data_IF_836361466997
#
_entry.id   IF_836361466997
#
_cell.length_a   1.000
_cell.length_b   1.000
_cell.length_c   1.000
_cell.angle_alpha   90.00
_cell.angle_beta   90.00
_cell.angle_gamma   90.00
#
_symmetry.space_group_name_H-M   'P 1'
#
loop_
_entity.id
_entity.type
_entity.pdbx_description
1 polymer ?
#
# COMPACT_ATOMS: atom_id res chain seq x y z
N UNK A 1 3.79 -7.04 3.47
CA UNK A 1 3.86 -8.28 4.35
C UNK A 1 3.55 -9.81 3.37
N UNK A 2 2.63 -9.78 2.27
CA UNK A 2 2.05 -10.53 2.02
C UNK A 2 1.40 -11.80 2.81
N UNK A 3 -0.49 -11.91 2.91
CA UNK A 3 -0.88 -12.82 3.36
C UNK A 3 -1.90 -12.71 3.23
N UNK A 4 -2.90 -13.72 3.65
CA UNK A 4 -4.65 -13.98 2.77
C UNK A 4 -5.29 -12.21 3.61
N UNK A 5 -6.02 -11.98 2.25
CA UNK A 5 -6.85 -11.38 2.65
C UNK A 5 -7.95 -11.39 3.91
N UNK A 6 -8.16 -10.52 4.37
CA UNK A 6 -8.93 -10.35 5.54
C UNK A 6 -10.14 -10.09 5.14
N UNK A 7 -11.64 -10.55 5.20
CA UNK A 7 -12.96 -10.49 4.76
C UNK A 7 -13.38 -9.24 5.93
N UNK A 8 -13.45 -7.77 5.32
CA UNK A 8 -14.20 -6.98 6.24
C UNK A 8 -14.99 -6.91 7.04
N UNK A 9 -15.93 -7.48 6.30
CA UNK A 9 -17.47 -8.17 7.01
C UNK A 9 -17.18 -8.80 8.07
N UNK A 10 -16.46 -9.72 8.09
CA UNK A 10 -16.24 -10.56 9.05
C UNK A 10 -15.28 -9.90 10.01
N UNK A 11 -14.35 -8.67 9.79
CA UNK A 11 -13.70 -8.04 11.00
C UNK A 11 -14.94 -7.15 11.14
N UNK A 12 -15.84 -6.30 10.30
CA UNK A 12 -16.94 -5.80 11.23
C UNK A 12 -17.68 -6.35 12.49
N UNK A 13 -17.99 -8.01 12.11
CA UNK A 13 -18.90 -8.75 12.98
C UNK A 13 -18.13 -9.15 14.07
N UNK A 14 -16.55 -9.60 14.04
CA UNK A 14 -15.78 -9.70 15.36
C UNK A 14 -16.23 -8.17 16.50
N UNK A 15 -15.74 -6.90 15.73
CA UNK A 15 -15.48 -5.29 16.44
C UNK A 15 -17.35 -5.06 16.69
N UNK A 16 -18.53 -5.90 15.98
CA UNK A 16 -19.79 -5.88 17.19
C UNK A 16 -20.13 -6.76 18.08
N UNK A 17 -19.13 -7.74 18.28
CA UNK A 17 -19.51 -8.89 19.39
C UNK A 17 -18.56 -7.94 20.41
N UNK A 18 -17.58 -7.01 19.95
CA UNK A 18 -16.90 -6.51 21.20
C UNK A 18 -17.97 -5.22 22.02
N UNK A 19 -18.52 -4.87 21.05
CA UNK A 19 -19.60 -3.62 21.44
C UNK A 19 -20.42 -4.30 22.24
N UNK A 20 -21.19 -5.36 22.04
CA UNK A 20 -22.04 -6.01 22.71
C UNK A 20 -21.79 -6.70 24.21
N UNK A 21 -20.66 -6.52 24.52
CA UNK A 21 -20.02 -7.07 25.23
C UNK A 21 -20.07 -5.94 26.63
N UNK A 22 -20.33 -4.76 26.31
CA UNK A 22 -20.34 -3.66 26.97
C UNK A 22 -19.24 -3.06 28.10
N UNK A 23 -18.31 -3.70 27.52
CA UNK A 23 -16.53 -3.60 28.67
C UNK A 23 -16.69 -2.26 28.83
N UNK A 24 -16.00 -2.61 30.28
CA UNK A 24 -15.19 -1.16 31.09
C UNK A 24 -13.31 -1.42 30.71
N UNK A 25 -13.05 -2.40 30.62
CA UNK A 25 -11.71 -2.44 30.32
C UNK A 25 -11.46 -3.15 28.69
N UNK A 26 -11.28 -2.75 27.91
CA UNK A 26 -10.18 -3.10 26.82
C UNK A 26 -8.87 -3.90 26.90
N UNK A 27 -8.12 -5.04 26.90
CA UNK A 27 -6.80 -5.53 26.26
C UNK A 27 -7.11 -5.66 24.96
N UNK A 28 -5.89 -4.95 24.12
CA UNK A 28 -5.17 -5.34 23.07
C UNK A 28 -3.86 -6.19 23.08
N UNK A 29 -3.75 -7.07 21.73
CA UNK A 29 -2.55 -7.60 21.82
C UNK A 29 -1.34 -6.73 21.57
N UNK A 30 -1.63 -5.15 21.24
CA UNK A 30 -0.53 -4.69 21.13
C UNK A 30 -0.99 -3.25 21.90
N UNK A 31 -0.51 -2.09 22.01
CA UNK A 31 -0.43 -0.52 22.93
C UNK A 31 -1.26 -0.90 24.46
N UNK A 32 -1.16 -0.14 24.66
CA UNK A 32 -1.71 0.06 26.32
C UNK A 32 -3.23 -0.08 26.25
N UNK A 33 -3.70 -0.59 27.23
CA UNK A 33 -5.35 -0.90 28.05
C UNK A 33 -5.67 0.25 27.66
N UNK A 34 -7.24 0.20 27.14
CA UNK A 34 -8.52 1.28 27.11
C UNK A 34 -9.06 1.19 28.39
N UNK A 35 -9.55 2.06 28.96
CA UNK A 35 -9.92 2.11 30.44
C UNK A 35 -11.14 2.94 30.28
N UNK A 36 -12.62 2.71 30.27
CA UNK A 36 -13.79 3.20 30.56
C UNK A 36 -15.19 2.81 29.36
N UNK A 37 -16.29 2.71 29.80
CA UNK A 37 -17.02 2.16 28.76
C UNK A 37 -17.75 2.78 27.53
N UNK A 38 -17.40 4.37 27.21
CA UNK A 38 -17.89 4.75 27.05
C UNK A 38 -16.56 4.77 25.76
N UNK A 39 -15.36 5.19 25.83
CA UNK A 39 -14.28 5.63 24.88
C UNK A 39 -14.21 4.20 24.04
N UNK A 40 -14.58 2.79 24.81
CA UNK A 40 -14.62 1.98 24.30
C UNK A 40 -15.64 1.37 23.21
N UNK A 41 -17.10 1.66 23.59
CA UNK A 41 -17.97 2.27 22.48
C UNK A 41 -17.38 2.95 21.38
N UNK A 42 -17.17 3.90 22.19
CA UNK A 42 -16.95 5.46 20.63
C UNK A 42 -15.88 4.50 19.72
N UNK A 43 -14.76 4.12 19.74
CA UNK A 43 -13.51 3.71 19.29
C UNK A 43 -13.89 2.27 18.03
N UNK A 44 -14.70 1.28 19.02
CA UNK A 44 -14.99 0.17 18.22
C UNK A 44 -16.00 0.43 17.38
N UNK A 45 -16.94 1.45 17.55
CA UNK A 45 -18.11 1.60 17.16
C UNK A 45 -17.33 2.77 15.12
N UNK A 46 -16.59 3.46 15.90
CA UNK A 46 -15.73 3.93 14.92
C UNK A 46 -14.96 3.19 14.05
N UNK A 47 -14.24 2.16 14.24
CA UNK A 47 -13.60 1.26 13.94
C UNK A 47 -14.41 -0.34 12.57
N UNK A 48 -15.35 -0.52 13.36
CA UNK A 48 -16.90 -1.11 13.23
C UNK A 48 -17.41 -0.67 11.43
N UNK A 49 -17.61 0.68 11.76
CA UNK A 49 -18.36 1.81 10.83
C UNK A 49 -16.95 1.59 9.53
N UNK A 50 -16.24 2.34 10.16
CA UNK A 50 -14.71 2.59 8.72
C UNK A 50 -14.91 0.77 8.01
N UNK A 51 -14.79 0.00 8.48
CA UNK A 51 -14.74 -1.26 7.80
C UNK A 51 -15.93 -1.70 7.13
N UNK A 52 -17.29 -1.51 7.71
CA UNK A 52 -18.40 -1.56 6.69
C UNK A 52 -18.39 -0.26 5.55
N UNK A 53 -17.90 1.33 6.11
CA UNK A 53 -18.18 2.32 4.81
C UNK A 53 -16.95 2.11 4.01
N UNK A 54 -15.92 1.38 3.76
CA UNK A 54 -15.00 0.95 2.91
C UNK A 54 -15.13 -0.22 2.55
N UNK A 55 -15.70 -0.75 2.82
CA UNK A 55 -16.37 -2.34 1.93
C UNK A 55 -17.62 -1.51 1.27
N UNK A 56 -18.60 -1.03 1.53
CA UNK A 56 -19.61 -0.86 0.94
C UNK A 56 -19.26 0.55 -0.64
N UNK A 57 -18.50 1.05 -0.16
CA UNK A 57 -17.94 1.94 -1.28
C UNK A 57 -16.99 1.47 -2.19
N UNK A 58 -16.28 0.18 -2.12
CA UNK A 58 -15.55 -0.10 -2.79
C UNK A 58 -16.26 -1.01 -3.72
N UNK A 59 -16.93 -1.92 -2.96
CA UNK A 59 -18.73 -2.72 -4.21
C UNK A 59 -19.61 -1.97 -4.78
N UNK A 60 -20.04 -0.68 -4.16
CA UNK A 60 -20.20 0.22 -5.36
C UNK A 60 -19.73 0.78 -6.33
N UNK A 61 -18.30 0.78 -6.13
CA UNK A 61 -17.57 1.20 -7.18
C UNK A 61 -17.13 0.47 -7.68
N UNK A 62 -16.94 -0.86 -7.64
CA UNK A 62 -16.89 -2.07 -8.64
C UNK A 62 -18.40 -2.32 -9.07
N UNK A 63 -19.81 -2.27 -8.61
CA UNK A 63 -20.91 -2.58 -9.35
C UNK A 63 -21.08 -1.21 -10.57
N UNK A 64 -20.17 0.15 -10.39
CA UNK A 64 -20.25 1.24 -11.29
C UNK A 64 -19.16 1.06 -12.24
N UNK A 65 -18.57 -0.30 -12.28
CA UNK A 65 -17.25 -0.18 -13.42
C UNK A 65 -16.46 0.86 -13.26
N UNK A 66 -15.75 1.18 -12.05
CA UNK A 66 -14.61 2.16 -11.60
C UNK A 66 -13.64 0.89 -11.40
N UNK A 67 -12.53 1.89 -11.77
CA UNK A 67 -10.80 0.94 -11.77
C UNK A 67 -10.98 0.77 -10.35
N UNK A 68 -9.56 -0.12 -10.51
CA UNK A 68 -9.14 -0.05 -8.52
C UNK A 68 -8.02 1.18 -8.09
N UNK A 69 -7.56 1.44 -9.23
CA UNK A 69 -6.92 2.91 -8.88
C UNK A 69 -7.86 3.92 -8.82
N UNK A 70 -9.08 4.26 -9.58
CA UNK A 70 -9.63 5.14 -9.28
C UNK A 70 -10.21 4.92 -7.40
N UNK A 71 -10.86 3.83 -7.64
CA UNK A 71 -11.29 3.56 -5.98
C UNK A 71 -10.46 3.83 -5.03
N UNK A 72 -8.58 3.39 -5.12
CA UNK A 72 -7.86 4.11 -3.78
C UNK A 72 -7.56 5.16 -3.91
N UNK A 73 -7.79 6.13 -4.94
CA UNK A 73 -7.38 7.47 -5.07
C UNK A 73 -9.11 8.18 -4.12
N UNK A 74 -9.91 8.04 -4.72
CA UNK A 74 -11.23 8.61 -4.12
C UNK A 74 -12.20 7.88 -2.62
N UNK A 75 -11.41 6.90 -2.69
CA UNK A 75 -12.49 6.31 -1.26
C UNK A 75 -11.50 6.62 -0.11
N UNK A 76 -12.33 7.82 0.77
CA UNK A 76 -11.79 8.47 2.09
C UNK A 76 -12.83 8.38 3.24
N UNK A 77 -12.15 8.06 4.83
CA UNK A 77 -13.27 7.97 5.32
C UNK A 77 -13.96 9.37 6.05
N UNK A 78 -14.89 9.61 6.12
CA UNK A 78 -15.98 10.66 6.78
C UNK A 78 -15.28 10.72 8.48
N UNK A 79 -14.66 11.96 8.78
CA UNK A 79 -14.06 11.91 10.02
C UNK A 79 -15.15 11.98 10.99
N UNK A 80 -16.33 11.20 10.98
CA UNK A 80 -17.00 9.93 12.48
C UNK A 80 -16.77 8.62 12.25
N UNK A 81 -15.75 8.03 10.85
CA UNK A 81 -14.72 6.93 11.15
C UNK A 81 -13.51 7.63 11.18
N UNK A 82 -13.44 7.79 11.71
CA UNK A 82 -11.56 8.33 11.53
C UNK A 82 -10.83 7.48 12.28
N UNK A 83 -10.18 6.09 11.47
CA UNK A 83 -9.44 5.67 12.44
C UNK A 83 -7.91 5.65 11.89
N UNK A 84 -6.91 5.58 13.05
CA UNK A 84 -5.56 5.77 12.63
C UNK A 84 -4.71 4.60 11.75
N UNK A 85 -4.47 5.20 10.69
CA UNK A 85 -3.69 4.78 9.42
C UNK A 85 -1.97 4.44 9.80
N UNK A 86 -1.86 4.18 10.97
CA UNK A 86 -0.17 4.32 11.28
C UNK A 86 0.41 2.48 10.84
N UNK A 87 -0.74 1.85 10.53
CA UNK A 87 0.08 0.46 10.25
C UNK A 87 -0.77 -0.13 8.90
N UNK A 88 -1.70 -0.23 8.85
CA UNK A 88 -2.68 -0.62 7.40
C UNK A 88 -2.67 0.90 6.61
N UNK A 89 -3.41 1.50 5.59
CA UNK A 89 -4.38 2.41 4.88
C UNK A 89 -5.34 2.54 4.32
N UNK A 90 -6.25 3.45 4.07
CA UNK A 90 -7.55 2.98 3.47
C UNK A 90 -7.05 2.40 2.14
N UNK A 91 -6.41 3.41 1.40
CA UNK A 91 -5.79 3.15 -0.13
C UNK A 91 -5.69 1.50 -0.14
N UNK A 92 -4.52 1.11 0.94
CA UNK A 92 -4.26 -0.42 0.65
C UNK A 92 -6.12 -1.46 1.42
N UNK A 93 -6.87 -1.20 2.09
CA UNK A 93 -7.83 -1.56 2.64
C UNK A 93 -8.38 -2.14 1.05
N UNK A 94 -8.83 -0.74 0.41
CA UNK A 94 -9.90 -0.80 -0.80
C UNK A 94 -9.10 -1.40 -1.47
N UNK A 95 -7.93 -1.63 -2.01
CA UNK A 95 -6.88 -2.75 -2.87
C UNK A 95 -7.08 -4.24 -2.31
N UNK A 96 -7.13 -4.52 -0.87
CA UNK A 96 -7.41 -5.67 -0.19
C UNK A 96 -8.93 -5.89 -0.45
N UNK A 97 -10.08 -5.77 -0.21
CA UNK A 97 -11.56 -5.78 -0.51
C UNK A 97 -12.45 -5.97 -1.94
N UNK A 98 -11.02 -4.87 -2.74
CA UNK A 98 -10.99 -4.78 -4.09
C UNK A 98 -11.06 -6.59 -4.90
N UNK A 99 -9.53 -7.08 -4.47
CA UNK A 99 -8.67 -8.29 -4.87
C UNK A 99 -9.34 -9.45 -4.21
N UNK A 100 -10.08 -9.39 -2.93
CA UNK A 100 -11.08 -10.42 -2.57
C UNK A 100 -12.49 -10.94 -3.27
N UNK A 101 -12.94 -9.45 -3.84
CA UNK A 101 -13.93 -10.38 -4.84
C UNK A 101 -13.71 -10.83 -5.95
N UNK A 102 -12.58 -9.89 -6.87
CA UNK A 102 -12.36 -9.71 -8.33
C UNK A 102 -11.06 -11.06 -8.19
N UNK A 103 -10.39 -11.25 -7.14
CA UNK A 103 -9.38 -12.46 -7.30
C UNK A 103 -8.19 -12.09 -7.97
N UNK A 104 -7.07 -12.73 -8.54
CA UNK A 104 -6.32 -12.32 -9.67
C UNK A 104 -6.40 -11.73 -10.82
N UNK A 105 -7.55 -12.09 -11.37
CA UNK A 105 -8.00 -12.02 -13.02
C UNK A 105 -8.90 -10.59 -12.67
N UNK A 106 -7.85 -9.09 -13.47
CA UNK A 106 -8.65 -7.91 -13.17
C UNK A 106 -9.02 -7.67 -14.48
N UNK A 107 -9.13 -8.30 -15.79
CA UNK A 107 -10.04 -7.99 -17.08
C UNK A 107 -9.62 -7.19 -17.62
N UNK A 108 -7.97 -6.81 -16.99
CA UNK A 108 -7.40 -5.35 -17.69
C UNK A 108 -6.55 -5.94 -18.81
N UNK A 109 -5.77 -7.13 -19.18
CA UNK A 109 -5.31 -7.63 -20.08
C UNK A 109 -5.06 -9.10 -20.54
N UNK A 110 -5.39 -9.52 -21.53
CA UNK A 110 -5.18 -11.02 -22.31
C UNK A 110 -3.93 -11.53 -21.42
N UNK A 111 -2.69 -11.02 -21.13
CA UNK A 111 -1.59 -11.35 -20.44
C UNK A 111 -1.79 -12.29 -19.14
N UNK A 112 -3.07 -11.73 -18.32
CA UNK A 112 -3.03 -12.06 -16.69
C UNK A 112 -3.34 -13.19 -17.19
N UNK A 113 -3.67 -14.09 -18.18
CA UNK A 113 -3.95 -15.53 -18.15
C UNK A 113 -2.98 -16.49 -18.92
N UNK A 114 -1.73 -15.79 -18.94
CA UNK A 114 -0.18 -16.59 -19.15
C UNK A 114 0.65 -15.99 -18.58
N UNK A 115 2.10 -16.73 -18.03
CA UNK A 115 2.76 -16.58 -17.65
C UNK A 115 4.37 -15.40 -18.37
N UNK A 116 4.05 -14.94 -18.84
CA UNK A 116 4.66 -14.26 -19.54
C UNK A 116 4.67 -12.48 -18.76
N UNK A 117 5.57 -11.82 -17.85
CA UNK A 117 5.31 -11.29 -17.12
C UNK A 117 6.02 -9.48 -17.68
N UNK A 118 5.35 -8.50 -17.74
CA UNK A 118 5.32 -7.35 -18.19
C UNK A 118 6.93 -6.94 -17.89
N UNK A 119 7.51 -7.26 -17.15
CA UNK A 119 8.74 -7.38 -16.99
C UNK A 119 9.93 -7.69 -18.14
N UNK A 120 9.37 -8.62 -18.83
CA UNK A 120 9.53 -9.52 -20.31
C UNK A 120 9.99 -8.13 -21.28
N UNK A 121 9.53 -7.42 -21.73
CA UNK A 121 9.71 -6.41 -22.21
C UNK A 121 10.66 -5.09 -22.10
N UNK A 122 10.89 -5.05 -20.96
CA UNK A 122 11.57 -3.79 -19.98
C UNK A 122 12.95 -3.65 -21.16
N UNK A 123 13.42 -4.38 -21.35
CA UNK A 123 14.54 -4.29 -22.10
C UNK A 123 14.33 -4.06 -23.63
N UNK A 124 13.42 -4.45 -24.31
CA UNK A 124 12.68 -3.80 -25.56
C UNK A 124 12.81 -2.31 -25.29
N UNK A 125 11.89 -2.20 -24.40
CA UNK A 125 11.37 -0.36 -24.30
C UNK A 125 12.84 0.33 -24.26
N UNK A 126 13.72 -0.27 -23.28
CA UNK A 126 14.81 0.57 -23.38
C UNK A 126 15.96 0.40 -24.18
N UNK A 127 15.37 -0.46 -25.20
CA UNK A 127 16.60 -0.77 -26.38
C UNK A 127 15.73 0.24 -27.66
N UNK A 128 14.37 0.61 -27.56
CA UNK A 128 13.76 1.37 -28.33
C UNK A 128 13.81 2.66 -27.57
N UNK A 129 14.00 3.42 -26.65
CA UNK A 129 14.09 4.94 -26.02
C UNK A 129 14.59 4.97 -25.53
N UNK A 130 16.14 4.29 -25.18
CA UNK A 130 17.78 4.73 -24.95
C UNK A 130 17.19 4.84 -23.31
N UNK A 131 18.24 4.40 -22.85
CA UNK A 131 18.84 4.40 -21.20
C UNK A 131 18.68 5.31 -20.60
N UNK A 132 19.25 6.87 -21.50
CA UNK A 132 19.37 7.80 -20.99
C UNK A 132 18.45 8.77 -20.92
N UNK A 133 17.39 8.88 -21.89
CA UNK A 133 16.15 9.52 -22.54
C UNK A 133 15.02 9.17 -21.44
N UNK A 134 15.26 7.46 -20.73
CA UNK A 134 13.95 7.35 -19.39
C UNK A 134 14.28 7.58 -17.85
N UNK A 135 15.84 7.53 -18.23
CA UNK A 135 16.39 8.04 -17.04
C UNK A 135 16.25 9.04 -16.71
N UNK A 136 16.24 10.45 -17.83
CA UNK A 136 15.98 12.03 -17.84
C UNK A 136 14.66 12.05 -17.61
N UNK A 137 13.55 11.35 -17.73
CA UNK A 137 12.38 11.35 -18.07
C UNK A 137 11.99 10.64 -16.20
N UNK A 138 12.26 10.17 -15.89
CA UNK A 138 12.53 9.63 -14.24
C UNK A 138 12.42 10.66 -13.93
N UNK A 139 13.83 11.84 -13.71
CA UNK A 139 14.29 13.02 -12.87
C UNK A 139 12.73 13.96 -13.24
N UNK A 140 12.69 14.11 -14.36
CA UNK A 140 11.77 14.85 -14.75
C UNK A 140 10.19 14.77 -14.20
N UNK A 141 10.41 13.40 -13.49
CA UNK A 141 8.93 13.09 -13.14
C UNK A 141 8.81 13.05 -11.33
N UNK A 142 10.16 13.23 -10.79
CA UNK A 142 10.89 12.67 -9.55
C UNK A 142 10.87 14.61 -9.27
N UNK A 143 11.12 15.60 -10.17
CA UNK A 143 10.87 16.94 -9.53
C UNK A 143 9.69 17.54 -9.94
N UNK A 144 8.63 17.13 -10.85
CA UNK A 144 7.12 17.33 -10.62
C UNK A 144 6.50 16.92 -9.44
N UNK A 145 7.04 16.24 -8.51
CA UNK A 145 6.39 15.22 -6.97
C UNK A 145 5.78 14.14 -7.38
N UNK A 146 6.16 13.72 -8.45
CA UNK A 146 5.28 12.12 -8.94
C UNK A 146 6.09 10.69 -9.02
N UNK A 147 6.60 10.81 -7.54
CA UNK A 147 7.52 9.65 -7.43
C UNK A 147 7.28 8.11 -7.70
N UNK A 148 5.72 8.01 -7.92
CA UNK A 148 5.87 6.98 -7.95
C UNK A 148 6.15 6.17 -9.93
N UNK A 149 5.61 7.78 -10.68
CA UNK A 149 5.37 7.72 -12.13
C UNK A 149 7.04 7.15 -12.30
N UNK A 150 8.16 8.19 -11.35
CA UNK A 150 9.20 7.96 -11.81
C UNK A 150 10.07 6.86 -11.38
N UNK A 151 9.38 6.31 -10.27
CA UNK A 151 9.81 4.29 -10.11
C UNK A 151 9.31 3.65 -11.32
N UNK A 152 7.86 3.74 -11.60
CA UNK A 152 7.66 3.11 -12.72
C UNK A 152 8.74 3.08 -13.73
N UNK A 153 9.44 4.13 -14.04
CA UNK A 153 10.55 4.21 -15.16
C UNK A 153 11.92 3.57 -14.76
N UNK A 154 12.06 3.71 -13.33
CA UNK A 154 13.32 3.53 -12.85
C UNK A 154 13.04 1.64 -12.26
N UNK A 155 12.52 1.33 -12.56
CA UNK A 155 12.13 0.10 -12.54
C UNK A 155 12.21 -0.63 -13.43
N UNK A 156 11.61 -0.08 -14.94
CA UNK A 156 12.21 -0.42 -16.52
C UNK A 156 13.55 -0.53 -16.68
N UNK A 157 14.42 0.74 -16.21
CA UNK A 157 15.31 0.61 -16.34
C UNK A 157 16.58 -0.17 -15.34
N UNK A 158 16.34 -0.63 -14.58
CA UNK A 158 17.37 -1.49 -13.60
C UNK A 158 16.82 -2.90 -13.57
N UNK A 159 15.52 -3.25 -14.21
CA UNK A 159 15.23 -4.73 -14.35
C UNK A 159 16.40 -4.70 -16.12
N UNK A 160 16.63 -3.70 -17.14
CA UNK A 160 17.61 -4.10 -17.89
C UNK A 160 18.75 -4.27 -17.67
N UNK A 161 19.58 -3.15 -16.81
CA UNK A 161 20.70 -3.25 -16.25
C UNK A 161 20.44 -2.47 -14.94
N UNK A 162 20.54 -4.02 -13.87
CA UNK A 162 20.84 -3.55 -12.56
C UNK A 162 21.79 -2.61 -11.75
N UNK A 163 23.15 -2.58 -12.29
CA UNK A 163 23.91 -1.70 -11.95
C UNK A 163 24.06 -0.31 -12.85
N UNK A 164 23.34 -0.16 -13.42
CA UNK A 164 22.81 1.13 -13.59
C UNK A 164 22.96 2.74 -12.83
N UNK A 165 24.24 3.05 -12.31
CA UNK A 165 24.26 3.99 -11.01
C UNK A 165 23.57 4.97 -11.58
N UNK A 166 22.98 5.97 -12.44
CA UNK A 166 22.07 6.80 -12.66
C UNK A 166 21.04 6.63 -11.99
N UNK A 167 20.07 5.38 -12.28
CA UNK A 167 19.02 4.85 -12.23
C UNK A 167 18.97 4.30 -10.50
N UNK A 168 20.09 3.78 -10.23
CA UNK A 168 20.24 3.51 -8.55
C UNK A 168 19.83 4.95 -7.46
N UNK A 169 20.96 5.39 -7.84
CA UNK A 169 21.31 7.24 -7.58
C UNK A 169 19.54 7.63 -7.36
N UNK A 170 19.04 8.21 -8.31
CA UNK A 170 18.08 8.39 -8.74
C UNK A 170 16.86 7.72 -7.73
N UNK A 171 16.86 6.16 -7.87
CA UNK A 171 15.79 5.83 -7.46
C UNK A 171 15.60 5.91 -5.49
N UNK A 172 17.08 5.67 -5.18
CA UNK A 172 17.59 6.18 -3.49
C UNK A 172 16.82 7.21 -3.17
N UNK A 173 16.95 8.40 -3.92
CA UNK A 173 16.44 10.07 -3.64
C UNK A 173 15.03 9.80 -3.85
N UNK A 174 14.22 9.04 -4.66
CA UNK A 174 12.60 9.10 -4.55
C UNK A 174 12.09 8.47 -3.58
N UNK A 175 12.75 7.34 -3.19
CA UNK A 175 12.60 6.78 -2.03
C UNK A 175 12.51 6.82 -0.64
N UNK A 176 13.46 8.33 -0.60
CA UNK A 176 14.24 9.03 0.42
C UNK A 176 12.58 9.93 0.84
N UNK A 177 12.64 10.36 -0.45
CA UNK A 177 11.60 11.44 -0.23
C UNK A 177 10.28 10.59 0.24
N UNK A 178 10.12 9.53 -0.30
CA UNK A 178 8.47 9.13 0.12
C UNK A 178 8.97 8.38 1.94
N UNK A 179 9.83 8.04 2.05
CA UNK A 179 10.35 7.85 3.65
C UNK A 179 10.04 9.16 4.33
N UNK A 180 10.23 9.89 4.07
CA UNK A 180 9.98 11.41 4.79
C UNK A 180 8.58 11.43 4.84
N UNK A 181 7.92 11.28 3.87
CA UNK A 181 6.12 11.35 3.83
C UNK A 181 5.89 10.20 4.84
N UNK A 182 6.30 9.38 4.31
CA UNK A 182 5.51 8.10 5.43
C UNK A 182 5.83 8.11 6.88
N UNK A 183 7.10 9.01 7.26
CA UNK A 183 7.16 8.91 8.74
C UNK A 183 6.25 10.42 9.45
N UNK A 184 5.71 11.08 8.14
CA UNK A 184 4.52 11.97 8.80
C UNK A 184 3.09 11.43 8.32
N UNK A 185 3.12 10.52 7.75
CA UNK A 185 1.57 9.99 6.93
C UNK A 185 0.62 10.53 8.27
N UNK A 186 -0.57 10.69 8.47
CA UNK A 186 -1.54 10.89 9.47
C UNK A 186 -0.81 11.40 10.82
N UNK A 187 0.15 12.34 10.87
CA UNK A 187 0.91 12.94 12.11
C UNK A 187 0.92 11.38 12.42
N UNK A 188 0.99 10.35 12.57
CA UNK A 188 1.67 9.09 13.15
C UNK A 188 2.89 8.09 12.44
N UNK A 189 3.11 8.46 11.73
CA UNK A 189 3.58 7.77 10.59
C UNK A 189 2.96 6.77 10.29
N UNK A 190 3.86 5.44 9.45
CA UNK A 190 3.07 4.33 8.46
C UNK A 190 4.49 3.25 8.85
N UNK A 191 3.91 2.46 10.03
CA UNK A 191 5.52 1.16 10.13
C UNK A 191 5.78 0.22 9.05
N UNK A 192 4.58 -0.04 8.07
CA UNK A 192 4.73 -1.04 7.74
C UNK A 192 6.11 -0.07 5.84
N UNK A 193 5.22 1.55 5.50
CA UNK A 193 5.29 1.91 4.82
C UNK A 193 7.03 2.10 4.82
N UNK A 194 7.37 2.75 6.06
CA UNK A 194 8.46 3.23 6.66
C UNK A 194 9.37 1.75 6.39
N UNK A 195 9.26 0.72 6.59
CA UNK A 195 10.18 -0.02 6.82
C UNK A 195 10.23 -0.90 5.37
N UNK A 196 9.31 -0.91 4.66
CA UNK A 196 9.50 -1.10 3.75
C UNK A 196 10.79 -0.08 2.87
N UNK A 197 10.68 0.71 2.51
CA UNK A 197 11.44 2.50 1.98
C UNK A 197 12.68 1.81 2.46
N UNK A 198 12.69 1.64 4.03
CA UNK A 198 14.25 1.81 4.65
C UNK A 198 14.95 0.69 3.58
N UNK A 199 14.22 -0.55 3.73
CA UNK A 199 14.51 -1.38 3.64
C UNK A 199 15.23 -1.75 1.64
N UNK A 200 14.61 -0.65 1.05
CA UNK A 200 14.50 -0.52 0.00
C UNK A 200 16.08 0.62 -0.53
N UNK A 201 16.09 1.17 0.19
CA UNK A 201 16.80 2.26 0.08
C UNK A 201 18.47 1.79 0.67
N UNK A 202 18.37 0.36 1.50
CA UNK A 202 19.39 -0.28 2.45
C UNK A 202 20.08 -1.34 0.98
N UNK A 203 19.00 -1.46 0.22
CA UNK A 203 19.39 -2.78 -1.18
C UNK A 203 19.91 -2.02 -2.16
N UNK A 204 19.10 -0.74 -2.49
CA UNK A 204 20.10 -0.01 -3.48
C UNK A 204 20.88 0.50 -3.69
N UNK A 205 21.71 0.60 -1.99
CA UNK A 205 23.28 1.07 -1.65
C UNK A 205 24.14 0.04 -1.88
N UNK A 206 23.49 -1.12 -2.17
CA UNK A 206 24.33 -2.22 -1.89
C UNK A 206 24.53 -2.94 -0.79
N UNK A 207 23.92 -2.67 0.03
CA UNK A 207 24.04 -2.93 1.70
C UNK A 207 22.75 -4.12 1.75
N UNK A 208 22.87 -5.45 1.95
CA UNK A 208 22.31 -6.61 2.28
C UNK A 208 21.93 -6.78 3.59
N UNK A 209 20.66 -7.50 4.33
CA UNK A 209 20.46 -7.93 5.01
C UNK A 209 20.51 -9.52 5.21
N UNK A 210 21.47 -10.01 5.91
CA UNK A 210 22.13 -11.30 5.73
C UNK A 210 20.35 -12.26 6.00
N UNK A 211 20.21 -13.31 5.29
CA UNK A 211 19.28 -13.97 5.57
C UNK A 211 18.99 -14.67 7.01
N UNK A 212 17.79 -14.74 7.41
CA UNK A 212 17.41 -15.65 8.53
C UNK A 212 17.68 -16.58 8.45
N UNK A 213 19.00 -17.19 8.90
CA UNK A 213 19.06 -18.77 9.20
C UNK A 213 18.26 -19.40 10.32
N UNK A 214 17.18 -19.90 10.40
CA UNK A 214 16.40 -20.46 10.62
C UNK A 214 17.01 -22.14 11.42
N UNK A 215 17.35 -22.61 12.32
CA UNK A 215 18.32 -23.58 12.59
C UNK A 215 16.81 -25.02 12.94
#
# INVERSE_FOLDING_TARGET
RGDRYRDALTCAAAAQTVLDLNASLLLYGHHEPVVGAQVIREEIEAYRNALVYVHDRVVEGMNAGKDLHTLQAEIELPAAYEVGQGYGTVCWSVRAIWENYAGWFKHESTTELYAVPQKRIHSDLVELAGADALLQRARDKHAQGEPEAALHLLDILLNHDAANEGARTLAVAVHEGLLADARQFAHTGNFWLEGWLENRIKTLRGTHTPALHFK
#
